data_IF_139308457844
#
_entry.id   IF_139308457844
#
_cell.length_a   1.000
_cell.length_b   1.000
_cell.length_c   1.000
_cell.angle_alpha   90.00
_cell.angle_beta   90.00
_cell.angle_gamma   90.00
#
_symmetry.space_group_name_H-M   'P 1'
#
loop_
_entity.id
_entity.type
_entity.pdbx_description
1 polymer ?
#
# COMPACT_ATOMS: atom_id res chain seq x y z
N UNK A 1 5.75 11.48 41.46
CA UNK A 1 5.26 10.86 39.81
C UNK A 1 4.57 9.80 40.41
N UNK A 2 3.70 9.69 39.37
CA UNK A 2 2.92 8.38 39.00
C UNK A 2 3.30 7.28 38.58
N UNK A 3 3.48 5.82 39.87
CA UNK A 3 4.03 4.86 39.40
C UNK A 3 3.66 4.44 37.58
N UNK A 4 2.43 4.72 37.55
CA UNK A 4 2.27 3.97 36.18
C UNK A 4 2.53 4.74 35.29
N UNK A 5 2.98 6.11 35.18
CA UNK A 5 3.59 6.76 33.94
C UNK A 5 5.26 6.01 34.36
N UNK A 6 5.92 6.21 35.35
CA UNK A 6 6.92 4.67 35.16
C UNK A 6 7.17 3.99 34.60
N UNK A 7 5.96 3.45 34.98
CA UNK A 7 6.02 1.63 34.26
C UNK A 7 5.73 2.16 32.35
N UNK A 8 4.93 2.37 32.33
CA UNK A 8 4.22 3.14 30.73
C UNK A 8 6.22 3.53 29.94
N UNK A 9 6.81 4.31 30.51
CA UNK A 9 7.80 4.32 30.02
C UNK A 9 8.73 3.67 30.27
N UNK A 10 8.93 2.87 31.24
CA UNK A 10 9.89 1.76 31.36
C UNK A 10 9.09 0.97 30.31
N UNK A 11 8.74 0.40 30.29
CA UNK A 11 8.14 -0.70 29.09
C UNK A 11 8.52 -0.34 27.51
N UNK A 12 8.31 1.05 27.20
CA UNK A 12 8.52 1.49 26.12
C UNK A 12 9.82 1.86 25.90
N UNK A 13 10.85 2.82 26.62
CA UNK A 13 12.07 2.93 26.87
C UNK A 13 12.79 2.95 28.02
N UNK A 14 13.37 2.03 28.07
CA UNK A 14 14.37 1.46 29.40
C UNK A 14 15.10 2.54 29.65
N UNK A 15 15.67 3.04 28.88
CA UNK A 15 17.23 4.08 29.12
C UNK A 15 16.47 5.58 29.24
N UNK A 16 15.10 5.50 29.62
CA UNK A 16 14.58 6.99 29.95
C UNK A 16 14.07 7.11 31.50
N UNK A 17 14.03 5.68 31.82
CA UNK A 17 13.65 5.42 33.44
C UNK A 17 15.24 5.72 34.46
N UNK A 18 16.12 5.09 33.51
CA UNK A 18 17.51 5.03 34.15
C UNK A 18 18.29 6.70 33.94
N UNK A 19 17.69 7.33 33.09
CA UNK A 19 17.75 9.07 32.87
C UNK A 19 17.35 9.87 33.97
N UNK A 20 16.18 9.36 34.28
CA UNK A 20 15.46 9.97 35.49
C UNK A 20 15.88 9.82 36.98
N UNK A 21 16.63 8.69 37.21
CA UNK A 21 17.01 8.09 38.61
C UNK A 21 18.61 8.58 38.56
N UNK A 22 19.66 8.51 37.44
CA UNK A 22 21.01 9.12 37.50
C UNK A 22 21.56 9.87 37.03
N UNK A 23 20.82 10.72 36.44
CA UNK A 23 21.56 12.23 35.99
C UNK A 23 22.39 12.15 34.86
N UNK A 24 22.48 13.02 34.15
CA UNK A 24 22.98 13.32 32.60
C UNK A 24 24.50 12.94 32.75
N UNK A 25 24.77 11.69 32.07
CA UNK A 25 25.67 11.40 31.60
C UNK A 25 25.40 11.63 29.94
N UNK A 26 26.43 11.80 28.81
CA UNK A 26 26.22 11.94 27.43
C UNK A 26 25.73 10.39 26.41
N UNK A 27 26.40 9.52 27.37
CA UNK A 27 26.28 8.25 26.78
C UNK A 27 25.19 7.52 27.13
N UNK A 28 24.01 8.23 28.02
CA UNK A 28 22.85 7.45 27.90
C UNK A 28 21.88 8.77 27.24
N UNK A 29 22.32 9.59 26.52
CA UNK A 29 21.39 10.63 25.84
C UNK A 29 21.18 10.28 24.50
N UNK A 30 22.84 9.33 23.98
CA UNK A 30 22.82 8.48 22.97
C UNK A 30 22.03 7.38 22.81
N UNK A 31 22.20 6.93 24.16
CA UNK A 31 21.46 5.30 23.77
C UNK A 31 19.82 5.67 23.51
N UNK A 32 19.40 6.54 24.43
CA UNK A 32 17.62 6.96 24.39
C UNK A 32 17.23 7.28 22.85
N UNK A 33 18.22 8.06 22.06
CA UNK A 33 18.34 8.82 20.47
C UNK A 33 18.44 7.16 19.65
N UNK A 34 19.38 6.51 19.69
CA UNK A 34 19.18 5.49 18.72
C UNK A 34 18.36 4.43 19.24
N UNK A 35 17.50 3.94 20.43
CA UNK A 35 16.19 3.46 20.97
C UNK A 35 15.60 4.11 20.21
N UNK A 36 15.07 5.34 20.35
CA UNK A 36 14.01 6.52 19.28
C UNK A 36 13.76 5.89 17.75
N UNK A 37 15.37 6.28 17.59
CA UNK A 37 15.33 5.94 16.35
C UNK A 37 15.39 4.60 15.54
N UNK A 38 15.59 3.48 16.30
CA UNK A 38 15.29 2.12 16.40
C UNK A 38 13.82 2.02 15.76
N UNK A 39 12.84 2.57 17.06
CA UNK A 39 11.74 2.64 17.36
C UNK A 39 10.66 3.29 16.11
N UNK A 40 11.10 4.19 15.74
CA UNK A 40 10.85 5.14 14.62
C UNK A 40 10.80 4.30 13.54
N UNK A 41 12.22 3.72 13.05
CA UNK A 41 12.56 3.28 11.76
C UNK A 41 11.64 1.80 12.06
N UNK A 42 11.40 1.31 12.91
CA UNK A 42 10.33 -0.15 13.09
C UNK A 42 8.96 0.22 12.91
N UNK A 43 8.31 1.48 13.50
CA UNK A 43 7.13 1.48 13.18
C UNK A 43 6.64 1.73 11.65
N UNK A 44 7.83 2.96 11.40
CA UNK A 44 8.01 3.50 9.75
C UNK A 44 7.65 2.36 8.64
N UNK A 45 8.58 1.09 9.26
CA UNK A 45 8.96 0.12 8.56
C UNK A 45 7.41 -0.92 8.21
N UNK A 46 6.70 -1.08 9.56
CA UNK A 46 5.71 -1.76 9.77
C UNK A 46 4.55 -1.16 8.91
N UNK A 47 4.40 0.65 9.11
CA UNK A 47 3.76 1.32 8.01
C UNK A 47 3.61 1.53 6.81
N UNK A 48 4.94 1.25 6.13
CA UNK A 48 5.63 1.49 5.05
C UNK A 48 5.42 0.04 3.95
N UNK A 49 5.19 -1.15 4.90
CA UNK A 49 5.30 -2.63 4.48
C UNK A 49 3.28 -2.72 4.54
N UNK A 50 2.82 -2.02 5.08
CA UNK A 50 0.89 -2.21 4.94
C UNK A 50 0.85 -1.49 4.02
N UNK A 51 1.29 0.39 3.44
CA UNK A 51 0.82 0.92 2.78
C UNK A 51 1.12 0.16 0.95
N UNK A 52 2.47 -0.35 1.47
CA UNK A 52 3.00 -0.91 0.15
C UNK A 52 2.22 -1.66 -0.38
N UNK A 53 1.27 -2.96 0.72
CA UNK A 53 0.58 -4.08 0.46
C UNK A 53 -0.54 -3.72 -0.10
N UNK A 54 -1.20 -2.40 0.62
CA UNK A 54 -2.78 -1.99 0.13
C UNK A 54 -2.28 -1.16 -1.47
N UNK A 55 -1.63 -0.84 -1.93
CA UNK A 55 -1.57 -0.39 -3.02
C UNK A 55 -0.98 -1.39 -3.81
N UNK A 56 -0.17 -2.74 -3.50
CA UNK A 56 -0.07 -3.17 -4.84
C UNK A 56 -1.78 -4.45 -4.77
N UNK A 57 -2.60 -4.36 -3.61
CA UNK A 57 -3.76 -5.12 -3.82
C UNK A 57 -4.69 -4.23 -5.24
N UNK A 58 -4.50 -2.88 -4.72
CA UNK A 58 -5.29 -1.81 -5.71
C UNK A 58 -4.98 -1.96 -7.16
N UNK A 59 -3.57 -1.67 -7.25
CA UNK A 59 -2.85 -2.10 -8.78
C UNK A 59 -3.26 -3.32 -9.12
N UNK A 60 -3.15 -4.34 -8.32
CA UNK A 60 -3.77 -6.10 -8.89
C UNK A 60 -5.40 -5.66 -9.76
N UNK A 61 -6.60 -4.96 -8.75
CA UNK A 61 -8.01 -5.18 -8.97
C UNK A 61 -8.24 -4.25 -9.98
N UNK A 62 -6.79 -3.09 -10.41
CA UNK A 62 -7.15 -2.17 -11.07
C UNK A 62 -7.04 -2.73 -12.66
N UNK A 63 -5.99 -3.30 -12.43
CA UNK A 63 -5.23 -4.34 -13.92
C UNK A 63 -6.32 -5.02 -14.20
N UNK A 64 -7.20 -5.79 -13.31
CA UNK A 64 -8.23 -6.50 -13.49
C UNK A 64 -8.96 -6.13 -14.41
N UNK A 65 -9.87 -4.80 -13.88
CA UNK A 65 -11.00 -4.00 -14.48
C UNK A 65 -10.58 -3.49 -15.64
N UNK A 66 -9.42 -2.90 -16.08
CA UNK A 66 -8.84 -2.34 -16.95
C UNK A 66 -8.93 -3.82 -18.19
N UNK A 67 -8.36 -4.68 -18.14
CA UNK A 67 -8.09 -5.67 -18.76
C UNK A 67 -9.71 -6.54 -19.07
N UNK A 68 -10.22 -6.11 -18.43
CA UNK A 68 -11.70 -6.92 -18.85
C UNK A 68 -12.72 -5.73 -19.55
N UNK A 69 -12.25 -4.34 -19.45
CA UNK A 69 -12.84 -3.43 -20.09
C UNK A 69 -12.19 -3.26 -21.54
N UNK A 70 -11.26 -3.71 -21.38
CA UNK A 70 -10.26 -3.91 -23.06
C UNK A 70 -11.26 -5.69 -23.86
N UNK A 71 -11.52 -6.67 -22.80
CA UNK A 71 -11.73 -7.45 -23.68
C UNK A 71 -13.43 -7.37 -23.78
N UNK A 72 -13.97 -6.44 -23.30
CA UNK A 72 -15.47 -6.05 -23.40
C UNK A 72 -15.23 -5.44 -24.70
N UNK A 73 -14.79 -4.38 -25.26
CA UNK A 73 -14.12 -3.15 -26.19
C UNK A 73 -14.02 -4.10 -27.19
N UNK A 74 -12.89 -5.40 -27.36
CA UNK A 74 -12.35 -6.23 -28.18
C UNK A 74 -13.86 -7.04 -28.65
N UNK A 75 -14.47 -7.53 -28.06
CA UNK A 75 -16.21 -8.60 -28.18
C UNK A 75 -16.50 -7.16 -28.86
N UNK A 76 -17.20 -6.24 -28.36
CA UNK A 76 -18.29 -5.50 -28.50
C UNK A 76 -17.84 -4.69 -30.69
N UNK A 77 -16.35 -4.44 -30.62
CA UNK A 77 -15.55 -4.16 -31.99
C UNK A 77 -16.05 -5.11 -32.67
N UNK A 78 -16.00 -6.88 -32.89
CA UNK A 78 -15.86 -7.45 -33.50
C UNK A 78 -17.33 -8.06 -33.67
N UNK A 79 -18.13 -7.72 -33.02
CA UNK A 79 -19.96 -7.63 -33.17
C UNK A 79 -20.09 -6.78 -34.36
N UNK A 80 -19.59 -5.63 -33.90
CA UNK A 80 -20.25 -4.53 -34.75
C UNK A 80 -19.62 -4.81 -36.30
N UNK A 81 -18.48 -5.62 -36.60
CA UNK A 81 -17.57 -5.62 -37.53
C UNK A 81 -18.80 -6.74 -38.57
N UNK A 82 -18.82 -7.87 -37.66
CA UNK A 82 -19.51 -9.24 -38.35
C UNK A 82 -20.85 -8.56 -38.73
N UNK A 83 -21.75 -7.65 -37.90
CA UNK A 83 -23.10 -7.05 -38.71
C UNK A 83 -22.93 -6.35 -39.73
N UNK A 84 -21.58 -5.59 -39.98
CA UNK A 84 -21.16 -4.64 -41.22
C UNK A 84 -20.67 -5.44 -41.86
N UNK A 85 -19.96 -6.46 -42.23
CA UNK A 85 -19.70 -7.55 -42.90
C UNK A 85 -20.69 -8.27 -43.39
N UNK A 86 -22.10 -8.63 -42.65
CA UNK A 86 -23.14 -9.20 -43.25
C UNK A 86 -24.72 -8.43 -43.92
N UNK A 87 -24.07 -7.01 -43.91
CA UNK A 87 -24.96 -6.76 -44.17
C UNK A 87 -24.32 -6.23 -46.01
N UNK A 88 -22.92 -5.74 -45.88
CA UNK A 88 -22.45 -5.95 -47.22
C UNK A 88 -22.27 -7.21 -48.30
N UNK A 89 -22.71 -8.69 -47.66
CA UNK A 89 -22.54 -9.20 -48.22
C UNK A 89 -24.61 -9.14 -48.86
N UNK A 90 -24.98 -8.92 -48.02
CA UNK A 90 -26.60 -8.76 -48.66
C UNK A 90 -26.73 -8.24 -49.67
N UNK A 91 -26.57 -6.71 -49.59
CA UNK A 91 -26.39 -5.52 -50.84
C UNK A 91 -25.53 -5.97 -52.31
N UNK A 92 -24.44 -6.93 -52.17
CA UNK A 92 -24.12 -7.66 -53.43
C UNK A 92 -24.94 -9.06 -53.97
N UNK A 93 -25.63 -9.62 -53.20
CA UNK A 93 -26.16 -10.39 -53.67
C UNK A 93 -27.70 -10.29 -54.77
N UNK A 94 -27.68 -8.54 -54.12
CA UNK A 94 -29.15 -8.72 -54.98
C UNK A 94 -29.06 -7.92 -55.83
N UNK A 95 -27.23 -7.47 -56.39
CA UNK A 95 -27.28 -6.99 -57.91
C UNK A 95 -26.91 -7.90 -59.17
N UNK A 96 -27.06 -9.77 -58.58
CA UNK A 96 -27.15 -10.21 -59.89
C UNK A 96 -28.21 -11.15 -59.97
#
# INVERSE_FOLDING_TARGET
>A
MNLLFRLFVAIFCPPLIVYIDYGMSYHMLFNVFLTSFVWLLGIGHAWALTIAFSLLSLKKSLMKYSFMGDDFLTKSKCAVQKINDDSVIDMNHKQD
#
